data_IF_122703629071
#
_entry.id   IF_122703629071
#
_cell.length_a   1.000
_cell.length_b   1.000
_cell.length_c   1.000
_cell.angle_alpha   90.00
_cell.angle_beta   90.00
_cell.angle_gamma   90.00
#
_symmetry.space_group_name_H-M   'P 1'
#
loop_
_entity.id
_entity.type
_entity.pdbx_description
1 polymer ?
#
# COMPACT_ATOMS: atom_id res chain seq x y z
N UNK A 1 -15.75 -27.47 -36.26
CA UNK A 1 -14.94 -26.64 -35.61
C UNK A 1 -15.65 -25.40 -35.05
N UNK A 2 -16.16 -25.59 -33.82
CA UNK A 2 -16.76 -25.11 -33.07
C UNK A 2 -16.54 -25.47 -31.48
N UNK A 3 -16.23 -27.02 -31.30
CA UNK A 3 -15.65 -27.68 -29.96
C UNK A 3 -14.34 -27.76 -29.42
N UNK A 4 -13.60 -27.65 -30.47
CA UNK A 4 -11.90 -28.14 -30.38
C UNK A 4 -11.72 -26.53 -29.50
N UNK A 5 -12.00 -24.99 -29.79
CA UNK A 5 -11.70 -23.80 -29.52
C UNK A 5 -12.05 -23.52 -27.96
N UNK A 6 -12.99 -24.21 -27.63
CA UNK A 6 -13.41 -24.66 -25.92
C UNK A 6 -12.55 -25.42 -25.37
N UNK A 7 -11.87 -26.63 -26.06
CA UNK A 7 -11.34 -27.33 -24.86
C UNK A 7 -10.09 -26.66 -25.04
N UNK A 8 -9.11 -26.12 -26.24
CA UNK A 8 -8.28 -24.86 -25.66
C UNK A 8 -8.16 -23.81 -25.03
N UNK A 9 -9.61 -23.14 -25.11
CA UNK A 9 -9.49 -22.05 -23.93
C UNK A 9 -9.49 -22.60 -22.45
N UNK A 10 -10.30 -23.39 -22.21
CA UNK A 10 -10.38 -24.52 -20.97
C UNK A 10 -9.09 -24.64 -20.20
N UNK A 11 -8.13 -25.32 -21.44
CA UNK A 11 -6.78 -26.14 -21.18
C UNK A 11 -6.02 -24.91 -21.18
N UNK A 12 -5.74 -23.77 -21.12
CA UNK A 12 -5.17 -22.48 -21.37
C UNK A 12 -5.26 -21.54 -20.39
N UNK A 13 -6.67 -21.77 -19.36
CA UNK A 13 -7.21 -21.36 -18.29
C UNK A 13 -6.89 -22.33 -16.99
N UNK A 14 -6.42 -22.99 -17.08
CA UNK A 14 -6.31 -24.37 -16.14
C UNK A 14 -4.27 -24.30 -16.09
N UNK A 15 -4.10 -23.95 -17.35
CA UNK A 15 -2.24 -23.62 -17.46
C UNK A 15 -2.31 -22.89 -16.43
N UNK A 16 -2.50 -21.73 -16.77
CA UNK A 16 -2.52 -20.41 -15.78
C UNK A 16 -2.60 -20.57 -14.64
N UNK A 17 -3.66 -21.17 -14.10
CA UNK A 17 -4.25 -21.35 -12.67
C UNK A 17 -2.99 -22.35 -12.09
N UNK A 18 -2.09 -23.20 -12.75
CA UNK A 18 -1.22 -24.46 -13.01
C UNK A 18 0.03 -24.04 -12.88
N UNK A 19 0.44 -22.99 -13.34
CA UNK A 19 1.55 -22.42 -14.12
C UNK A 19 2.24 -20.91 -13.07
N UNK A 20 1.09 -20.99 -11.84
CA UNK A 20 1.69 -19.80 -11.05
C UNK A 20 2.21 -20.95 -9.77
N UNK A 21 3.75 -21.00 -10.35
CA UNK A 21 4.48 -21.84 -9.11
C UNK A 21 4.73 -20.71 -8.24
N UNK A 22 3.96 -20.20 -7.16
CA UNK A 22 3.86 -19.45 -6.22
C UNK A 22 5.28 -19.54 -5.04
N UNK A 23 5.85 -20.35 -4.94
CA UNK A 23 6.91 -20.55 -4.28
C UNK A 23 8.14 -19.89 -5.54
N UNK A 24 8.46 -19.89 -6.53
CA UNK A 24 8.94 -19.32 -7.91
C UNK A 24 9.04 -17.89 -8.04
N UNK A 25 7.71 -17.52 -8.21
CA UNK A 25 6.89 -16.29 -7.87
C UNK A 25 7.46 -15.02 -6.29
N UNK A 26 7.59 -16.07 -5.29
CA UNK A 26 8.35 -15.26 -4.03
C UNK A 26 9.49 -15.01 -3.71
N UNK A 27 10.43 -16.38 -4.77
CA UNK A 27 11.93 -15.79 -5.25
C UNK A 27 12.18 -15.00 -5.85
N UNK A 28 11.32 -14.24 -6.90
CA UNK A 28 11.36 -12.91 -7.35
C UNK A 28 10.44 -11.63 -6.51
N UNK A 29 9.65 -12.60 -5.69
CA UNK A 29 9.25 -11.21 -5.15
C UNK A 29 10.33 -10.80 -3.84
N UNK A 30 10.91 -11.78 -3.47
CA UNK A 30 12.66 -11.64 -2.55
C UNK A 30 13.50 -11.04 -3.67
N UNK A 31 13.64 -10.40 -4.94
CA UNK A 31 14.11 -10.03 -6.26
C UNK A 31 14.68 -8.68 -5.43
N UNK A 32 13.62 -8.15 -5.31
CA UNK A 32 14.05 -6.09 -5.31
C UNK A 32 14.42 -5.27 -3.94
N UNK A 33 14.66 -7.10 -2.83
CA UNK A 33 15.53 -6.43 -1.63
C UNK A 33 16.77 -6.76 -1.89
N UNK A 34 17.09 -7.23 -3.23
CA UNK A 34 18.54 -7.78 -2.67
C UNK A 34 19.52 -7.16 -3.27
N UNK A 35 20.82 -6.11 -2.98
CA UNK A 35 21.72 -5.69 -2.97
C UNK A 35 23.04 -6.74 -3.83
N UNK A 36 23.50 -6.70 -4.36
CA UNK A 36 25.00 -7.37 -5.44
C UNK A 36 26.05 -5.98 -4.59
N UNK A 37 26.74 -6.40 -3.61
CA UNK A 37 27.65 -5.06 -2.69
C UNK A 37 28.68 -5.20 -3.58
N UNK A 38 28.84 -6.09 -4.68
CA UNK A 38 30.52 -6.25 -5.25
C UNK A 38 31.44 -7.56 -4.80
N UNK A 39 30.65 -7.69 -3.82
CA UNK A 39 31.45 -9.49 -3.03
C UNK A 39 30.25 -9.89 -3.62
N UNK A 40 30.24 -11.35 -3.87
CA UNK A 40 29.35 -12.14 -4.40
C UNK A 40 28.31 -12.56 -3.14
N UNK A 41 28.03 -11.71 -2.42
CA UNK A 41 26.73 -11.75 -1.39
C UNK A 41 25.51 -10.92 -1.76
N UNK A 42 24.24 -11.59 -1.72
CA UNK A 42 23.00 -11.03 -1.93
C UNK A 42 22.29 -10.66 -0.68
N UNK A 43 22.26 -9.60 -0.08
CA UNK A 43 21.91 -8.94 1.00
C UNK A 43 20.93 -8.10 0.95
N UNK A 44 19.52 -7.96 2.01
CA UNK A 44 18.64 -7.81 2.11
C UNK A 44 19.11 -5.84 2.43
N UNK A 45 18.42 -4.82 1.41
CA UNK A 45 18.63 -3.60 1.34
C UNK A 45 18.06 -3.39 3.45
N UNK A 46 18.87 -2.00 3.22
CA UNK A 46 19.03 -1.86 4.69
C UNK A 46 17.94 -0.67 4.70
N UNK A 47 17.11 -0.68 5.66
CA UNK A 47 15.97 0.05 5.86
C UNK A 47 16.50 1.47 6.09
N UNK A 48 16.19 2.63 5.60
CA UNK A 48 16.79 3.96 5.65
C UNK A 48 15.41 4.46 6.28
N UNK A 49 16.16 5.02 7.81
CA UNK A 49 15.14 5.43 8.66
C UNK A 49 15.42 6.48 8.97
N UNK A 50 16.20 7.17 8.41
CA UNK A 50 16.94 8.84 8.12
C UNK A 50 15.78 9.42 7.92
N UNK A 51 16.17 11.14 8.28
CA UNK A 51 15.34 12.38 7.96
C UNK A 51 14.57 11.81 6.20
N UNK A 52 13.12 12.33 6.29
CA UNK A 52 12.62 12.25 4.76
C UNK A 52 12.93 13.23 3.98
N UNK A 53 13.49 13.40 2.99
CA UNK A 53 12.95 14.15 2.16
C UNK A 53 12.87 14.27 0.58
N UNK A 54 12.12 14.78 0.46
CA UNK A 54 11.01 14.46 -0.85
C UNK A 54 12.28 14.09 -2.40
N UNK A 55 11.63 13.13 -2.94
CA UNK A 55 13.11 12.80 -3.71
C UNK A 55 12.55 13.84 -4.74
N UNK A 56 13.99 14.31 -5.55
CA UNK A 56 13.15 15.11 -7.05
C UNK A 56 12.79 14.42 -7.77
N UNK A 57 11.98 14.96 -9.03
CA UNK A 57 11.31 14.36 -9.91
C UNK A 57 12.35 14.19 -11.40
N UNK A 58 12.39 13.23 -11.95
CA UNK A 58 13.30 13.02 -13.19
C UNK A 58 13.08 13.57 -14.24
N UNK A 59 13.39 14.26 -15.13
CA UNK A 59 12.78 15.19 -16.30
C UNK A 59 12.15 13.91 -17.45
N UNK A 60 12.46 12.80 -17.25
CA UNK A 60 11.58 11.40 -17.95
C UNK A 60 9.87 11.79 -17.37
N UNK A 61 9.84 11.54 -16.07
CA UNK A 61 8.63 12.08 -15.50
C UNK A 61 7.78 13.35 -15.77
N UNK A 62 8.59 14.46 -15.17
CA UNK A 62 8.16 15.98 -16.02
C UNK A 62 7.93 16.28 -17.47
N UNK A 63 8.37 15.55 -18.06
CA UNK A 63 8.44 15.96 -19.83
C UNK A 63 7.27 14.67 -20.24
N UNK A 64 6.25 14.46 -19.82
CA UNK A 64 5.25 13.41 -20.33
C UNK A 64 5.50 12.39 -19.82
N UNK A 65 5.47 11.82 -18.72
CA UNK A 65 5.75 10.78 -17.67
C UNK A 65 4.51 11.31 -16.56
N UNK A 66 4.35 10.49 -15.79
CA UNK A 66 3.41 10.21 -14.56
C UNK A 66 4.53 10.72 -12.51
N UNK A 67 3.79 11.73 -12.79
CA UNK A 67 4.12 12.17 -10.99
C UNK A 67 3.08 11.90 -10.17
N UNK A 68 2.85 10.47 -9.11
CA UNK A 68 1.49 10.38 -8.96
C UNK A 68 1.38 11.24 -7.53
N UNK A 69 0.72 11.81 -6.85
CA UNK A 69 0.60 12.47 -5.78
C UNK A 69 0.07 11.16 -5.19
N UNK A 70 0.54 10.38 -3.86
CA UNK A 70 -0.25 9.59 -2.72
C UNK A 70 0.25 10.06 -1.66
N UNK A 71 -1.11 9.80 -0.63
CA UNK A 71 -1.12 9.74 0.91
C UNK A 71 -1.23 8.49 1.51
N UNK A 72 -0.46 8.25 2.68
CA UNK A 72 -0.35 6.86 3.09
C UNK A 72 -1.02 7.63 4.72
N UNK A 73 -2.12 6.99 5.17
CA UNK A 73 -2.96 6.53 5.88
C UNK A 73 -2.77 5.54 6.88
N UNK A 74 -1.70 5.66 7.73
CA UNK A 74 -1.08 4.70 8.82
C UNK A 74 -2.14 4.69 9.52
N UNK A 75 -2.65 3.28 9.94
CA UNK A 75 -3.67 3.33 10.97
C UNK A 75 -3.27 2.40 12.16
N UNK A 76 -3.29 3.06 13.35
CA UNK A 76 -2.91 2.27 15.10
C UNK A 76 -4.39 2.17 15.45
N UNK A 77 -4.34 1.07 16.44
CA UNK A 77 -5.48 1.01 17.13
C UNK A 77 -5.18 1.20 18.62
N UNK A 78 -5.69 2.01 19.34
CA UNK A 78 -5.62 1.70 20.96
C UNK A 78 -6.57 1.02 21.82
N UNK A 79 -6.25 -0.41 21.59
CA UNK A 79 -7.58 -1.00 22.65
C UNK A 79 -7.13 -1.46 23.84
N UNK A 80 -8.01 -2.27 24.46
CA UNK A 80 -7.50 -2.82 25.73
C UNK A 80 -7.51 -4.08 26.29
N UNK A 81 -6.98 -4.82 26.90
CA UNK A 81 -6.59 -6.17 27.13
C UNK A 81 -7.94 -6.61 27.66
N UNK A 82 -8.99 -5.83 28.39
CA UNK A 82 -10.27 -6.26 28.54
C UNK A 82 -11.36 -5.76 27.73
N UNK A 83 -11.05 -6.05 26.58
CA UNK A 83 -11.98 -6.01 25.23
C UNK A 83 -11.26 -7.28 24.38
N UNK A 84 -12.20 -8.13 23.57
CA UNK A 84 -11.78 -9.32 22.83
C UNK A 84 -10.58 -8.87 21.67
N UNK A 85 -9.93 -9.63 21.53
CA UNK A 85 -8.45 -9.62 20.91
C UNK A 85 -8.30 -10.72 20.49
N UNK A 86 -7.41 -11.20 19.36
CA UNK A 86 -7.05 -12.15 18.84
C UNK A 86 -4.93 -12.37 19.16
N UNK A 87 -5.20 -12.74 20.68
CA UNK A 87 -3.80 -13.05 21.16
C UNK A 87 -3.41 -11.55 21.99
N UNK A 88 -2.67 -12.19 22.98
CA UNK A 88 -1.95 -10.47 23.94
C UNK A 88 -0.73 -10.60 23.88
N UNK A 89 -0.09 -9.71 23.80
CA UNK A 89 -0.57 -8.15 23.54
C UNK A 89 -0.78 -7.71 22.09
N UNK A 90 -2.43 -7.87 21.91
CA UNK A 90 -2.42 -7.65 20.34
C UNK A 90 -3.62 -6.49 20.41
N UNK A 91 -4.28 -6.33 21.69
CA UNK A 91 -5.15 -4.94 21.60
C UNK A 91 -5.06 -3.62 20.99
N UNK A 92 -3.72 -3.60 21.52
CA UNK A 92 -2.70 -2.23 20.78
C UNK A 92 -1.93 -2.77 19.65
N UNK A 93 -2.40 -1.82 18.72
CA UNK A 93 -1.08 -1.66 17.68
C UNK A 93 -1.12 -0.55 16.88
N UNK A 94 0.36 -0.54 17.36
CA UNK A 94 1.50 0.56 17.16
C UNK A 94 2.47 0.13 16.50
N UNK A 95 2.81 1.13 15.12
CA UNK A 95 4.21 0.55 14.26
C UNK A 95 5.13 0.33 15.20
N UNK A 96 6.02 -0.22 15.00
CA UNK A 96 7.66 -0.73 15.20
C UNK A 96 8.67 0.02 14.84
N UNK A 97 8.17 0.77 13.45
CA UNK A 97 9.14 1.35 12.51
C UNK A 97 8.80 2.59 12.42
N UNK A 98 9.63 3.44 12.23
CA UNK A 98 9.08 4.95 12.81
C UNK A 98 8.69 5.72 11.03
N UNK A 99 7.96 6.63 11.14
CA UNK A 99 7.66 7.26 9.98
C UNK A 99 8.22 7.21 9.14
N UNK A 100 9.37 8.33 9.32
CA UNK A 100 10.64 8.07 8.43
C UNK A 100 11.11 7.01 6.95
N UNK A 101 10.73 5.93 7.68
CA UNK A 101 11.57 4.56 7.24
C UNK A 101 10.14 3.89 6.19
N UNK A 102 8.98 4.62 6.33
CA UNK A 102 7.98 4.11 5.41
C UNK A 102 8.43 4.99 4.56
N UNK A 103 8.19 6.93 4.77
CA UNK A 103 8.37 7.76 3.84
C UNK A 103 9.90 7.35 3.25
N UNK A 104 10.74 7.26 3.51
CA UNK A 104 12.21 6.82 2.18
C UNK A 104 11.69 5.48 1.46
N UNK A 105 10.84 4.31 2.14
CA UNK A 105 10.82 3.05 1.75
C UNK A 105 10.12 3.35 0.25
N UNK A 106 8.66 4.26 0.59
CA UNK A 106 7.92 4.42 -0.74
C UNK A 106 8.07 5.64 -1.55
N UNK A 107 8.52 6.62 -1.16
CA UNK A 107 8.74 7.61 -2.11
C UNK A 107 10.44 7.84 -1.90
N UNK A 108 10.82 6.97 -1.45
CA UNK A 108 12.45 7.20 -1.96
C UNK A 108 13.30 6.55 -3.21
N UNK A 109 14.23 6.74 -3.97
CA UNK A 109 14.66 6.13 -5.51
C UNK A 109 16.15 5.38 -4.79
N UNK A 110 16.42 5.12 -3.59
CA UNK A 110 17.48 4.41 -3.48
C UNK A 110 17.00 3.06 -3.42
N UNK A 111 18.34 2.03 -3.57
CA UNK A 111 18.31 0.91 -3.75
C UNK A 111 17.41 0.29 -2.53
N UNK A 112 16.34 -0.82 -3.11
CA UNK A 112 15.33 -1.40 -2.29
C UNK A 112 13.76 -0.23 -1.70
N UNK A 113 14.04 0.82 -2.70
CA UNK A 113 12.70 1.74 -2.41
C UNK A 113 11.64 1.77 -3.58
N UNK A 114 10.35 1.79 -3.15
CA UNK A 114 9.55 1.91 -4.25
C UNK A 114 9.71 2.17 -5.33
N UNK A 115 9.86 3.54 -5.45
CA UNK A 115 9.94 4.08 -6.58
C UNK A 115 11.37 4.02 -7.86
N UNK A 116 12.14 3.04 -7.03
CA UNK A 116 13.14 2.46 -8.12
C UNK A 116 12.68 0.89 -8.72
N UNK A 117 12.18 0.21 -8.01
CA UNK A 117 11.03 -0.39 -8.76
C UNK A 117 10.35 0.25 -10.22
N UNK A 118 9.15 1.30 -9.52
CA UNK A 118 8.95 1.56 -10.66
C UNK A 118 9.54 2.69 -11.60
N UNK A 119 10.41 3.04 -11.43
CA UNK A 119 11.19 3.73 -12.50
C UNK A 119 11.65 2.92 -13.50
N UNK A 120 12.07 1.39 -12.85
CA UNK A 120 12.66 0.67 -13.54
C UNK A 120 11.66 -0.28 -15.18
N UNK A 121 10.75 -0.35 -14.39
CA UNK A 121 9.51 -0.99 -14.73
C UNK A 121 8.26 -0.08 -15.70
N UNK A 122 8.83 1.35 -15.40
CA UNK A 122 7.83 1.82 -16.33
C UNK A 122 9.19 3.33 -17.65
N UNK A 123 10.77 2.66 -17.62
CA UNK A 123 11.19 3.04 -18.39
C UNK A 123 11.57 4.33 -17.90
N UNK A 124 11.36 4.83 -16.71
CA UNK A 124 11.68 6.12 -15.91
C UNK A 124 10.51 7.24 -16.08
N UNK A 125 9.28 6.90 -16.46
CA UNK A 125 8.18 7.64 -16.74
C UNK A 125 6.96 7.68 -15.49
N UNK A 126 7.19 6.79 -14.66
CA UNK A 126 6.27 6.60 -13.33
C UNK A 126 7.13 6.39 -11.85
N UNK A 127 6.70 7.62 -11.16
CA UNK A 127 6.68 7.72 -9.78
C UNK A 127 5.78 8.03 -8.99
N UNK A 128 5.75 7.23 -8.09
CA UNK A 128 4.78 7.81 -6.47
C UNK A 128 5.49 9.26 -5.96
N UNK A 129 4.57 10.35 -5.52
CA UNK A 129 4.84 11.15 -5.16
C UNK A 129 4.61 11.76 -3.77
N UNK A 130 5.25 11.93 -2.29
CA UNK A 130 4.31 12.24 -1.09
C UNK A 130 3.15 13.96 -1.32
N UNK A 131 2.44 12.97 -1.24
CA UNK A 131 1.02 14.25 -0.61
C UNK A 131 1.38 15.67 0.51
N UNK A 132 1.19 16.79 0.00
CA UNK A 132 1.16 17.65 0.97
C UNK A 132 0.18 17.63 2.04
N UNK A 133 1.09 17.50 2.79
CA UNK A 133 0.45 17.39 4.24
C UNK A 133 0.77 18.17 5.18
N UNK A 134 0.10 17.58 7.03
CA UNK A 134 0.46 18.82 7.86
C UNK A 134 0.82 17.64 8.98
N UNK A 135 0.81 16.53 8.89
CA UNK A 135 0.60 15.47 10.08
C UNK A 135 1.78 15.49 10.35
N UNK A 136 2.55 15.61 11.64
CA UNK A 136 4.52 14.87 11.96
C UNK A 136 5.21 15.98 10.95
N UNK A 137 5.49 15.12 9.76
CA UNK A 137 6.59 15.99 9.39
C UNK A 137 5.78 16.37 8.03
N UNK A 138 5.84 17.69 7.83
CA UNK A 138 5.07 18.06 6.94
C UNK A 138 5.58 17.59 5.49
N UNK A 139 4.44 17.31 4.96
CA UNK A 139 4.93 16.93 3.37
C UNK A 139 5.58 15.54 3.03
N UNK A 140 5.56 14.73 3.70
CA UNK A 140 6.29 13.48 4.06
C UNK A 140 5.14 11.97 3.27
N UNK A 141 4.12 12.99 3.07
CA UNK A 141 3.04 12.34 2.57
C UNK A 141 2.43 11.00 3.68
N UNK A 142 2.69 11.06 4.90
CA UNK A 142 2.10 10.25 5.69
C UNK A 142 1.39 10.84 6.69
N UNK A 143 -0.14 10.29 6.86
CA UNK A 143 -1.02 10.65 8.10
C UNK A 143 -0.51 9.25 9.35
N UNK A 144 -0.70 9.49 10.21
CA UNK A 144 -0.92 8.51 11.54
C UNK A 144 -2.01 8.92 11.90
N UNK A 145 -2.99 7.70 12.00
CA UNK A 145 -3.91 7.96 12.83
C UNK A 145 -4.25 6.70 13.72
N UNK A 146 -5.18 7.18 15.10
CA UNK A 146 -5.58 6.35 15.90
C UNK A 146 -6.82 5.81 16.03
N UNK A 147 -7.34 4.76 15.63
CA UNK A 147 -8.85 4.24 16.17
C UNK A 147 -9.09 3.49 17.18
N UNK A 148 -10.13 3.54 17.88
CA UNK A 148 -10.51 3.16 19.33
C UNK A 148 -10.61 1.72 18.88
N UNK A 149 -10.43 1.04 19.97
CA UNK A 149 -10.52 -0.30 20.05
C UNK A 149 -9.89 -1.17 19.69
N UNK A 150 -9.82 -2.17 19.57
CA UNK A 150 -9.06 -3.43 19.67
C UNK A 150 -8.62 -3.85 17.87
N UNK A 151 -6.94 -3.92 17.40
CA UNK A 151 -6.90 -4.42 16.43
C UNK A 151 -7.89 -5.45 15.70
N UNK A 152 -8.90 -5.87 14.77
CA UNK A 152 -10.18 -6.17 14.83
C UNK A 152 -9.69 -7.40 13.82
N UNK A 153 -8.42 -7.65 13.40
CA UNK A 153 -7.92 -9.04 12.99
C UNK A 153 -8.57 -9.89 11.35
N UNK A 154 -8.54 -8.54 10.50
CA UNK A 154 -8.85 -8.00 9.32
C UNK A 154 -9.28 -10.04 8.68
N UNK A 155 -7.66 -10.54 8.70
CA UNK A 155 -7.43 -12.03 8.47
C UNK A 155 -7.72 -11.72 7.00
N UNK A 156 -8.35 -12.92 5.86
CA UNK A 156 -8.36 -12.28 4.63
C UNK A 156 -9.80 -12.80 4.76
N UNK A 157 -10.53 -11.20 3.68
CA UNK A 157 -11.82 -11.38 3.72
C UNK A 157 -12.41 -12.20 3.02
N UNK A 158 -13.50 -12.67 3.67
CA UNK A 158 -14.30 -13.79 3.08
C UNK A 158 -14.57 -14.69 3.60
N UNK A 159 -13.24 -15.12 4.53
CA UNK A 159 -13.15 -16.24 5.38
C UNK A 159 -14.43 -16.08 6.43
N UNK A 160 -14.56 -17.40 7.10
CA UNK A 160 -15.44 -17.35 8.36
C UNK A 160 -15.13 -16.21 9.02
N UNK A 161 -14.13 -15.88 9.37
CA UNK A 161 -13.57 -14.73 11.00
C UNK A 161 -13.07 -13.23 10.52
N UNK A 162 -12.93 -13.68 9.06
CA UNK A 162 -12.34 -12.50 7.99
C UNK A 162 -13.34 -11.35 8.47
N UNK A 163 -12.56 -9.43 8.75
CA UNK A 163 -13.38 -8.75 8.53
C UNK A 163 -12.94 -7.62 7.11
N UNK A 164 -14.14 -7.18 6.69
CA UNK A 164 -14.13 -6.08 5.62
C UNK A 164 -13.10 -4.80 6.13
N UNK A 165 -12.09 -4.34 5.90
CA UNK A 165 -12.18 -3.22 6.53
C UNK A 165 -12.06 -2.05 6.06
N UNK A 166 -13.52 -1.83 5.11
CA UNK A 166 -13.58 -0.55 5.10
C UNK A 166 -14.04 0.16 5.94
N UNK A 167 -15.03 -0.09 7.25
CA UNK A 167 -15.58 0.89 7.94
C UNK A 167 -14.17 1.35 8.93
N UNK A 168 -12.96 0.93 9.07
CA UNK A 168 -12.01 1.01 9.56
C UNK A 168 -10.74 2.07 8.33
N UNK A 169 -10.84 1.56 7.14
CA UNK A 169 -10.68 2.78 6.00
C UNK A 169 -11.22 4.30 6.20
N UNK A 170 -12.67 4.51 6.17
CA UNK A 170 -13.37 5.47 6.24
C UNK A 170 -13.49 6.16 7.53
N UNK A 171 -12.91 5.51 8.78
CA UNK A 171 -12.77 6.42 9.75
C UNK A 171 -11.56 7.30 10.41
N UNK A 172 -10.56 5.90 9.35
CA UNK A 172 -9.44 6.54 9.23
C UNK A 172 -9.48 7.81 8.75
N UNK A 173 -9.63 7.76 7.04
CA UNK A 173 -9.73 8.91 6.45
C UNK A 173 -10.39 10.22 7.14
N UNK A 174 -11.35 10.18 7.45
CA UNK A 174 -11.88 11.28 8.23
C UNK A 174 -11.20 11.68 9.59
N UNK A 175 -10.55 10.91 9.97
CA UNK A 175 -9.26 11.33 11.15
C UNK A 175 -8.12 12.19 10.35
N UNK A 176 -7.85 11.43 8.93
CA UNK A 176 -6.68 12.13 8.27
C UNK A 176 -7.34 13.64 7.53
N UNK A 177 -8.49 13.87 7.40
CA UNK A 177 -8.93 14.96 6.19
C UNK A 177 -8.57 15.99 6.84
N UNK A 178 -8.22 16.61 8.09
CA UNK A 178 -7.90 17.73 8.58
C UNK A 178 -6.15 17.91 8.52
N UNK A 179 -5.76 17.31 8.26
CA UNK A 179 -4.25 17.56 7.56
C UNK A 179 -3.97 17.75 6.32
N UNK A 180 -4.61 17.18 5.37
CA UNK A 180 -5.03 16.97 4.04
C UNK A 180 -5.58 17.95 3.61
N UNK A 181 -5.73 18.58 2.41
CA UNK A 181 -6.29 19.28 1.55
C UNK A 181 -6.75 18.37 0.25
N UNK A 182 -7.48 17.32 0.07
CA UNK A 182 -7.80 16.65 -1.27
C UNK A 182 -8.07 17.38 -2.58
N UNK A 183 -9.19 18.39 -2.45
CA UNK A 183 -9.67 19.63 -3.46
C UNK A 183 -8.27 20.28 -4.28
N UNK A 184 -6.40 20.09 -3.79
CA UNK A 184 -5.34 20.55 -4.66
C UNK A 184 -5.25 19.32 -5.70
N UNK A 185 -5.88 18.33 -5.97
CA UNK A 185 -5.30 17.12 -6.78
C UNK A 185 -6.34 16.96 -7.88
N UNK A 186 -7.74 17.84 -7.75
CA UNK A 186 -8.32 17.38 -9.25
C UNK A 186 -7.87 18.02 -9.81
N UNK A 187 -6.83 17.63 -11.14
CA UNK A 187 -5.90 18.64 -11.84
C UNK A 187 -6.81 19.01 -13.24
N UNK A 188 -7.92 18.20 -13.57
CA UNK A 188 -8.85 18.52 -14.86
C UNK A 188 -10.58 18.79 -14.20
N UNK A 189 -10.56 19.17 -12.77
CA UNK A 189 -11.93 19.48 -12.16
C UNK A 189 -13.21 19.28 -12.84
N UNK A 190 -12.97 18.00 -12.79
CA UNK A 190 -13.97 16.90 -13.39
C UNK A 190 -15.09 16.25 -11.99
N UNK A 191 -14.75 16.79 -10.84
CA UNK A 191 -15.08 16.70 -9.37
C UNK A 191 -14.93 15.38 -9.29
N UNK A 192 -13.89 14.20 -9.41
CA UNK A 192 -13.09 13.09 -8.75
C UNK A 192 -11.60 13.24 -8.79
N UNK A 193 -11.34 12.03 -7.73
CA UNK A 193 -9.48 11.87 -8.04
C UNK A 193 -9.49 10.80 -8.81
N UNK A 194 -9.09 11.14 -9.94
CA UNK A 194 -8.41 9.73 -10.41
C UNK A 194 -7.36 9.23 -10.59
N UNK A 195 -7.13 7.97 -10.61
CA UNK A 195 -5.63 7.06 -10.51
C UNK A 195 -4.47 7.74 -10.85
N UNK A 196 -4.69 8.87 -11.78
CA UNK A 196 -3.44 9.53 -12.00
C UNK A 196 -3.41 11.10 -11.46
N UNK A 197 -4.03 11.51 -10.61
CA UNK A 197 -4.03 13.11 -10.35
C UNK A 197 -3.57 12.40 -8.60
N UNK A 198 -4.60 11.21 -7.94
CA UNK A 198 -4.36 11.28 -6.59
C UNK A 198 -4.07 9.69 -6.10
N UNK A 199 -3.22 9.38 -5.42
CA UNK A 199 -3.60 7.94 -4.61
C UNK A 199 -3.67 7.59 -2.98
N UNK A 200 -4.52 6.96 -2.58
CA UNK A 200 -4.49 6.82 -1.19
C UNK A 200 -3.96 5.07 -0.67
N UNK A 201 -3.27 5.31 -0.11
CA UNK A 201 -2.80 3.76 0.57
C UNK A 201 -2.93 3.63 1.90
N UNK A 202 -3.16 2.53 2.08
CA UNK A 202 -3.71 2.38 3.84
C UNK A 202 -2.30 1.52 3.97
N UNK A 203 -1.88 1.66 5.41
CA UNK A 203 -0.52 1.22 6.22
C UNK A 203 -1.37 0.48 7.88
N UNK A 204 -1.27 -0.44 7.86
CA UNK A 204 -1.86 -1.26 9.15
C UNK A 204 -0.87 -1.58 10.02
N UNK A 205 -0.93 -0.97 11.10
CA UNK A 205 0.12 -1.71 12.26
C UNK A 205 0.06 -3.26 12.40
N UNK A 206 0.60 -3.74 12.85
CA UNK A 206 0.23 -5.66 12.86
C UNK A 206 0.53 -6.30 11.51
N UNK A 207 0.62 -6.86 11.46
CA UNK A 207 0.46 -8.07 10.59
C UNK A 207 0.25 -8.07 9.07
N UNK A 208 1.25 -8.54 7.95
CA UNK A 208 0.62 -8.92 6.57
C UNK A 208 0.16 -10.23 6.99
N UNK A 209 -1.31 -10.40 6.77
CA UNK A 209 -2.08 -12.00 6.61
C UNK A 209 -1.61 -12.14 5.68
N UNK A 210 -1.26 -12.18 4.40
CA UNK A 210 -0.32 -12.94 3.36
C UNK A 210 0.66 -13.38 3.47
N UNK A 211 1.44 -13.25 4.98
CA UNK A 211 2.58 -13.72 4.95
C UNK A 211 2.30 -14.75 6.02
N UNK A 212 1.64 -15.22 6.51
CA UNK A 212 1.13 -16.38 7.46
C UNK A 212 0.61 -15.74 8.99
N UNK A 213 0.54 -14.13 9.30
CA UNK A 213 1.18 -13.87 10.82
C UNK A 213 -0.53 -12.77 10.99
N UNK A 214 -0.75 -13.17 12.48
CA UNK A 214 -2.03 -12.42 12.75
C UNK A 214 -1.71 -11.96 14.39
N UNK A 215 -2.58 -10.73 14.67
CA UNK A 215 -3.56 -10.54 13.52
C UNK A 215 -2.86 -9.34 12.79
N UNK A 216 -3.67 -9.16 11.79
CA UNK A 216 -3.07 -8.53 10.59
C UNK A 216 -4.49 -8.49 9.57
N UNK A 217 -3.90 -7.53 8.71
CA UNK A 217 -4.70 -7.63 7.44
C UNK A 217 -4.03 -8.54 6.05
N UNK A 218 -5.04 -8.34 5.35
CA UNK A 218 -4.12 -9.46 3.61
C UNK A 218 -4.18 -8.35 3.19
N UNK A 219 -3.10 -8.16 2.38
CA UNK A 219 -2.82 -6.84 1.49
C UNK A 219 -3.74 -7.53 0.28
N UNK A 220 -4.53 -6.01 0.11
CA UNK A 220 -5.49 -5.83 -0.82
C UNK A 220 -5.31 -4.26 -1.15
N UNK A 221 -6.18 -4.17 -2.94
CA UNK A 221 -6.65 -3.09 -3.03
C UNK A 221 -8.31 -3.29 -3.69
N UNK A 222 -9.11 -2.16 -3.45
CA UNK A 222 -10.41 -2.48 -3.82
C UNK A 222 -10.96 -0.52 -4.21
N UNK A 223 -11.96 -0.74 -4.04
CA UNK A 223 -12.70 0.99 -4.04
C UNK A 223 -13.91 0.68 -3.22
N UNK A 224 -14.35 2.15 -2.64
CA UNK A 224 -15.62 2.39 -2.02
C UNK A 224 -16.96 3.03 -2.63
N UNK A 225 -17.62 2.43 -2.55
CA UNK A 225 -18.88 3.06 -2.60
C UNK A 225 -19.51 3.81 -1.67
N UNK A 226 -19.11 5.35 -1.69
CA UNK A 226 -19.20 5.69 -0.47
C UNK A 226 -20.23 7.33 -0.92
N UNK A 227 -20.97 7.75 -0.09
CA UNK A 227 -21.52 9.13 -0.10
C UNK A 227 -20.77 10.14 0.76
N UNK A 228 -19.46 9.86 2.09
CA UNK A 228 -18.62 10.53 2.03
C UNK A 228 -17.70 11.23 1.23
N UNK A 229 -17.30 12.51 1.82
CA UNK A 229 -16.87 13.14 0.97
C UNK A 229 -15.55 14.08 2.10
N UNK A 230 -14.85 14.17 1.44
CA UNK A 230 -13.92 15.31 2.35
C UNK A 230 -12.95 16.00 1.42
N UNK A 231 -12.87 17.35 1.59
CA UNK A 231 -12.81 18.61 1.08
C UNK A 231 -13.56 18.22 -0.14
N UNK A 232 -14.99 17.72 -0.54
CA UNK A 232 -15.82 17.87 -1.13
C UNK A 232 -15.64 16.26 -2.58
N UNK A 233 -14.73 15.35 -2.16
CA UNK A 233 -14.09 14.46 -2.80
C UNK A 233 -14.68 13.14 -2.26
N UNK A 234 -14.84 12.57 -3.01
CA UNK A 234 -14.86 10.67 -2.48
C UNK A 234 -13.56 10.19 -3.10
N UNK A 235 -12.84 9.59 -1.53
CA UNK A 235 -11.64 9.06 -1.76
C UNK A 235 -11.88 7.82 -1.36
N UNK A 236 -10.95 7.15 -2.89
CA UNK A 236 -11.42 5.70 -3.22
C UNK A 236 -12.32 5.21 -3.71
N UNK A 237 -12.95 6.15 -4.65
CA UNK A 237 -14.26 6.21 -5.12
C UNK A 237 -13.91 4.86 -6.19
N UNK A 238 -15.17 4.08 -6.28
CA UNK A 238 -15.08 3.04 -7.00
C UNK A 238 -15.25 4.01 -8.63
N UNK A 239 -14.53 3.31 -9.80
CA UNK A 239 -14.53 3.78 -11.12
C UNK A 239 -13.63 5.03 -11.27
N UNK A 240 -13.28 5.63 -10.45
CA UNK A 240 -12.18 6.99 -10.54
C UNK A 240 -10.83 6.49 -9.86
N UNK A 241 -11.10 6.43 -8.32
CA UNK A 241 -10.02 5.81 -7.96
C UNK A 241 -9.30 4.68 -7.79
N UNK A 242 -10.34 3.94 -6.50
CA UNK A 242 -9.43 2.71 -5.72
C UNK A 242 -8.45 3.28 -4.74
N UNK A 243 -8.01 2.14 -4.12
CA UNK A 243 -7.40 2.41 -2.78
C UNK A 243 -6.05 0.93 -3.27
N UNK A 244 -5.17 1.12 -2.41
CA UNK A 244 -3.96 0.30 -1.90
C UNK A 244 -4.03 0.05 -0.31
N UNK A 245 -3.80 -1.16 -0.04
CA UNK A 245 -3.67 -1.77 2.05
C UNK A 245 -2.92 -2.61 1.56
N UNK A 246 -1.78 -2.50 2.89
CA UNK A 246 -1.27 -3.75 3.15
C UNK A 246 -0.85 -3.65 5.11
N UNK A 247 -0.48 -4.91 5.55
CA UNK A 247 0.01 -5.01 6.75
C UNK A 247 1.05 -4.38 7.56
N UNK A 248 1.83 -3.49 8.19
CA UNK A 248 3.08 -3.63 8.30
C UNK A 248 4.25 -4.49 8.73
N UNK A 249 3.71 -5.56 9.03
CA UNK A 249 5.29 -6.56 9.45
C UNK A 249 4.74 -7.79 8.75
N UNK A 250 5.43 -8.37 8.16
CA UNK A 250 5.99 -9.60 7.97
C UNK A 250 6.94 -10.53 8.48
N UNK A 251 6.19 -11.00 9.71
CA UNK A 251 6.91 -12.06 10.47
C UNK A 251 7.83 -10.95 11.07
N UNK A 252 9.08 -10.98 11.76
CA UNK A 252 10.65 -10.34 12.57
C UNK A 252 10.91 -8.89 11.45
N UNK A 253 10.28 -8.31 9.73
CA UNK A 253 10.52 -7.41 9.53
C UNK A 253 9.41 -6.82 8.63
N UNK A 254 9.39 -5.50 8.56
CA UNK A 254 8.56 -4.73 8.00
C UNK A 254 8.07 -5.40 6.63
N UNK A 255 6.83 -4.95 5.88
CA UNK A 255 6.53 -5.13 4.72
C UNK A 255 7.54 -4.63 3.77
N UNK A 256 8.10 -5.80 2.53
CA UNK A 256 8.86 -5.79 1.51
C UNK A 256 7.93 -4.87 0.35
N UNK A 257 8.74 -4.10 -0.47
CA UNK A 257 8.36 -3.26 -1.50
C UNK A 257 7.69 -4.26 -2.01
N UNK A 258 7.79 -5.50 -2.11
CA UNK A 258 7.01 -6.52 -3.15
C UNK A 258 5.33 -6.11 -3.06
N UNK A 259 5.18 -6.52 -1.90
CA UNK A 259 3.33 -6.24 -1.39
C UNK A 259 3.37 -4.80 -1.48
N UNK A 260 3.49 -4.09 -1.24
CA UNK A 260 3.60 -2.77 -1.64
C UNK A 260 3.45 -2.12 -3.16
N UNK A 261 4.42 -2.47 -4.14
CA UNK A 261 4.58 -2.89 -5.11
C UNK A 261 2.84 -3.41 -5.84
N UNK A 262 2.57 -4.67 -5.31
CA UNK A 262 1.53 -5.60 -5.82
C UNK A 262 0.38 -4.72 -5.57
N UNK A 263 0.08 -4.30 -4.65
CA UNK A 263 -1.47 -3.73 -4.26
C UNK A 263 -1.76 -2.39 -4.59
N UNK A 264 -0.47 -2.19 -4.81
CA UNK A 264 -0.60 -0.77 -5.51
C UNK A 264 -0.64 -0.31 -7.32
N UNK A 265 -0.08 -1.06 -7.44
CA UNK A 265 -0.23 -1.40 -8.95
C UNK A 265 -1.62 -2.47 -9.82
N UNK A 266 -2.51 -2.55 -8.68
CA UNK A 266 -4.01 -3.07 -8.78
C UNK A 266 -4.82 -1.67 -8.81
N UNK A 267 -4.21 -0.24 -8.26
CA UNK A 267 -5.15 0.68 -7.89
C UNK A 267 -4.49 1.47 -8.70
N UNK A 268 -3.57 1.53 -9.97
CA UNK A 268 -2.85 2.30 -10.55
C UNK A 268 -3.26 2.14 -12.39
#
# INVERSE_FOLDING_TARGET
MKRYTHLMFLAFIIIALNSCNYEQGEKFAIVTGIIEDGTKTKSIAREDCTAFSAPAVPSTVSSGGLKLNMVIIQITFEGSINQKSYGDPFAQQSFKSGTSCWANKIFGTGSGQLNEYWQEVSYGKFMVYPAEETHGTANDGIITVSLSGNHPNFGFPGRGDGKAPYPWFTDALGKADPYIDFSKYDADADGHLSTKEFQVMFLVAGFETAAGNIPGIWGQAGCFWTEETYDGYHIGECAYQGYSAFGERQGNHDATIGVIAHELGHAI
#
